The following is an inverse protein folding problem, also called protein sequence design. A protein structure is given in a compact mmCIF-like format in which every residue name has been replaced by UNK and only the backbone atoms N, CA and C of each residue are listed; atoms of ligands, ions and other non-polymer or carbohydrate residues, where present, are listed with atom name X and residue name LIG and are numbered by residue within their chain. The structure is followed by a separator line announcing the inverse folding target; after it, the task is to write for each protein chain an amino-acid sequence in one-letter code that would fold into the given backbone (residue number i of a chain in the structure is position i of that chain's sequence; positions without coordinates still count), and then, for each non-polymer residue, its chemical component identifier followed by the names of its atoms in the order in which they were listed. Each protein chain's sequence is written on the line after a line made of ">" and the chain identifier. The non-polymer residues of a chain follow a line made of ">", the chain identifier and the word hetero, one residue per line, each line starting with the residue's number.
data_IF_788684179353
#
_entry.id   IF_788684179353
#
_cell.length_a   1.000
_cell.length_b   1.000
_cell.length_c   1.000
_cell.angle_alpha   90.00
_cell.angle_beta   90.00
_cell.angle_gamma   90.00
#
_symmetry.space_group_name_H-M   'P 1'
#
loop_
_entity.id
_entity.type
_entity.pdbx_description
1 polymer ?
#
# COMPACT_ATOMS: atom_id res chain seq x y z
N UNK A 1 -11.41 8.46 14.25
CA UNK A 1 -10.50 9.26 14.67
C UNK A 1 -9.43 8.24 15.41
N UNK A 2 -8.15 8.37 15.65
CA UNK A 2 -7.60 7.16 16.58
C UNK A 2 -7.58 7.70 18.06
N UNK A 3 -7.59 6.40 19.08
CA UNK A 3 -8.08 6.83 20.19
C UNK A 3 -6.34 7.80 21.22
N UNK A 4 -7.07 8.35 21.68
CA UNK A 4 -6.42 9.01 22.77
C UNK A 4 -5.75 7.66 23.34
N UNK A 5 -4.19 8.26 23.57
CA UNK A 5 -3.24 7.11 24.54
C UNK A 5 -3.97 6.58 26.13
N UNK A 6 -4.46 7.21 26.77
CA UNK A 6 -5.22 7.18 28.16
C UNK A 6 -6.00 6.33 27.72
N UNK A 7 -7.09 6.46 26.55
CA UNK A 7 -8.31 5.74 26.12
C UNK A 7 -7.64 4.21 25.62
N UNK A 8 -7.08 4.55 25.14
CA UNK A 8 -6.39 3.14 24.91
C UNK A 8 -5.83 2.59 25.84
N UNK A 9 -5.12 2.79 26.61
CA UNK A 9 -4.25 2.26 28.06
C UNK A 9 -5.55 1.31 28.80
N UNK A 10 -6.40 2.63 28.91
CA UNK A 10 -8.13 1.71 29.36
C UNK A 10 -8.50 0.83 28.85
N UNK A 11 -8.72 0.20 27.60
CA UNK A 11 -9.02 -0.56 26.94
C UNK A 11 -8.12 -1.65 26.76
N UNK A 12 -7.10 -0.97 26.86
CA UNK A 12 -6.06 -2.77 26.96
C UNK A 12 -5.92 -3.35 28.00
N UNK A 13 -6.29 -2.60 29.42
CA UNK A 13 -6.49 -3.27 30.69
C UNK A 13 -7.67 -3.61 30.74
N UNK A 14 -8.60 -3.08 30.32
CA UNK A 14 -9.99 -3.74 30.67
C UNK A 14 -10.57 -4.84 29.72
N UNK A 15 -10.29 -4.93 28.26
CA UNK A 15 -9.96 -5.98 27.26
C UNK A 15 -9.09 -5.58 26.11
N UNK A 16 -7.96 -6.78 26.25
CA UNK A 16 -6.73 -6.29 25.57
C UNK A 16 -7.31 -7.14 24.00
N UNK A 17 -8.39 -7.87 23.42
CA UNK A 17 -9.24 -8.36 22.81
C UNK A 17 -9.57 -7.18 21.48
N UNK A 18 -10.20 -6.73 22.75
CA UNK A 18 -10.79 -5.11 21.43
C UNK A 18 -10.42 -4.29 21.45
N UNK A 19 -9.29 -4.03 22.28
CA UNK A 19 -8.16 -2.82 21.96
C UNK A 19 -7.68 -3.17 20.52
N UNK A 20 -6.97 -4.41 20.23
CA UNK A 20 -6.88 -5.12 18.96
C UNK A 20 -7.64 -4.66 17.91
N UNK A 21 -9.05 -5.03 18.07
CA UNK A 21 -9.71 -4.99 17.08
C UNK A 21 -10.19 -3.25 16.77
N UNK A 22 -9.87 -2.40 17.88
CA UNK A 22 -10.06 -1.03 17.52
C UNK A 22 -8.22 -1.18 16.82
N UNK A 23 -7.16 -0.94 17.27
CA UNK A 23 -6.12 -0.79 16.61
C UNK A 23 -6.20 -1.15 14.88
N UNK A 24 -7.14 -2.61 14.62
CA UNK A 24 -6.60 -2.82 13.13
C UNK A 24 -7.89 -2.09 12.43
N UNK A 25 -9.06 -1.46 13.43
CA UNK A 25 -9.96 -0.88 12.69
C UNK A 25 -9.42 0.83 12.49
N UNK A 26 -8.46 0.89 13.06
CA UNK A 26 -7.66 2.14 12.28
C UNK A 26 -6.13 2.17 11.85
N UNK A 27 -6.11 1.44 10.99
CA UNK A 27 -5.17 0.88 10.12
C UNK A 27 -3.66 0.36 10.94
N UNK A 28 -3.69 0.29 12.40
CA UNK A 28 -2.81 -0.01 12.92
C UNK A 28 -2.24 -1.48 12.92
N UNK A 29 -1.94 -2.26 12.19
CA UNK A 29 -1.95 -4.11 11.99
C UNK A 29 -0.65 -4.40 12.74
N UNK A 30 -1.00 -5.74 12.95
CA UNK A 30 0.48 -6.40 13.91
C UNK A 30 1.56 -6.97 12.65
N UNK A 31 2.82 -6.91 13.27
CA UNK A 31 3.86 -7.62 12.12
C UNK A 31 3.34 -8.98 12.22
N UNK A 32 3.65 -9.77 11.11
CA UNK A 32 4.22 -11.44 11.24
C UNK A 32 4.72 -11.65 12.70
N UNK A 33 4.46 -13.06 13.09
CA UNK A 33 4.78 -13.16 14.57
C UNK A 33 4.96 -12.61 15.65
N UNK A 34 4.18 -10.98 15.77
CA UNK A 34 4.22 -9.91 16.67
C UNK A 34 3.18 -10.85 18.02
N UNK A 35 3.18 -10.89 19.13
CA UNK A 35 2.90 -11.32 20.01
C UNK A 35 2.43 -9.85 20.52
N UNK A 36 0.96 -10.38 21.35
CA UNK A 36 0.12 -9.56 21.30
C UNK A 36 0.54 -8.21 22.57
N UNK A 37 1.42 -8.83 23.15
CA UNK A 37 2.07 -8.03 24.30
C UNK A 37 3.28 -6.79 23.76
N UNK A 38 3.98 -7.28 22.44
CA UNK A 38 4.62 -5.89 21.61
C UNK A 38 4.16 -5.27 21.10
N UNK A 39 3.01 -6.13 20.20
CA UNK A 39 1.40 -5.26 19.51
C UNK A 39 0.98 -3.96 20.21
N UNK A 40 1.14 -4.40 21.47
CA UNK A 40 -0.04 -3.41 22.47
C UNK A 40 0.79 -2.40 22.72
N UNK A 41 1.98 -2.81 23.36
CA UNK A 41 3.08 -1.85 23.66
C UNK A 41 3.53 -0.48 22.60
N UNK A 42 3.84 -1.47 21.36
CA UNK A 42 4.19 -0.53 19.86
C UNK A 42 2.87 0.42 20.17
N UNK A 43 1.42 -0.03 20.01
CA UNK A 43 -0.14 0.91 19.94
C UNK A 43 0.14 2.08 21.32
N UNK A 44 1.14 2.29 22.51
CA UNK A 44 1.31 2.91 23.08
C UNK A 44 2.10 4.16 22.93
N UNK A 45 3.12 4.24 22.01
CA UNK A 45 3.76 4.90 21.45
C UNK A 45 4.10 5.16 19.94
N UNK A 46 3.95 4.65 19.04
CA UNK A 46 3.95 4.79 17.78
C UNK A 46 3.15 5.96 16.96
N UNK A 47 1.94 5.45 16.90
CA UNK A 47 0.84 6.34 16.74
C UNK A 47 1.03 7.88 17.11
N UNK A 48 1.64 8.28 18.26
CA UNK A 48 1.53 9.60 18.95
C UNK A 48 3.00 9.93 19.27
N UNK A 49 4.01 9.42 18.33
CA UNK A 49 5.18 10.02 18.14
C UNK A 49 5.35 10.81 16.52
N UNK A 50 5.76 11.57 16.89
CA UNK A 50 6.22 12.50 15.11
C UNK A 50 7.22 11.62 14.41
N UNK A 51 7.35 11.38 13.17
CA UNK A 51 9.19 11.02 12.54
C UNK A 51 9.45 12.39 12.50
N UNK A 52 10.80 11.70 12.64
CA UNK A 52 11.87 13.06 11.99
C UNK A 52 11.48 13.29 10.23
N UNK A 53 11.38 15.09 10.67
CA UNK A 53 10.40 15.63 9.39
C UNK A 53 11.97 16.12 9.02
N UNK A 54 12.58 16.09 7.63
CA UNK A 54 13.44 16.98 6.90
C UNK A 54 13.01 18.08 6.48
N UNK A 55 14.18 18.95 5.89
CA UNK A 55 13.80 20.38 5.48
C UNK A 55 12.86 20.71 4.85
N UNK A 56 12.01 19.60 3.92
CA UNK A 56 10.94 19.70 3.48
C UNK A 56 9.71 20.16 3.24
N UNK A 57 9.86 19.32 4.66
CA UNK A 57 8.75 20.32 6.02
C UNK A 57 8.46 21.50 6.12
N UNK A 58 9.76 22.11 6.61
CA UNK A 58 9.45 23.84 6.81
C UNK A 58 8.51 24.59 6.53
N UNK A 59 8.33 24.89 5.63
CA UNK A 59 7.12 25.04 5.28
C UNK A 59 5.75 24.41 4.61
N UNK A 60 5.57 23.51 5.29
CA UNK A 60 4.39 22.63 4.92
C UNK A 60 3.32 22.27 5.76
N UNK A 61 2.39 22.83 4.90
CA UNK A 61 0.77 23.05 5.21
C UNK A 61 0.03 21.39 5.81
N UNK A 62 -0.16 21.74 7.28
CA UNK A 62 -0.93 20.07 7.84
C UNK A 62 -1.78 20.50 7.21
N UNK A 63 -2.83 18.60 6.75
CA UNK A 63 -3.89 18.70 6.09
C UNK A 63 -4.60 18.16 7.45
N UNK A 64 -6.11 18.82 7.05
CA UNK A 64 -7.40 18.92 8.39
C UNK A 64 -7.56 17.22 8.39
N UNK A 65 -7.85 17.11 9.34
CA UNK A 65 -8.80 15.72 9.54
C UNK A 65 -9.68 15.69 8.41
N UNK A 66 -10.40 16.31 7.98
CA UNK A 66 -11.65 16.00 6.98
C UNK A 66 -11.32 15.38 5.72
N UNK A 67 -9.84 16.58 5.30
CA UNK A 67 -9.29 15.78 3.77
C UNK A 67 -8.59 14.60 4.16
N UNK A 68 -8.28 13.90 5.29
CA UNK A 68 -7.71 12.60 5.49
C UNK A 68 -8.93 11.58 5.59
N UNK A 69 -9.86 12.02 5.81
CA UNK A 69 -10.95 11.30 6.23
C UNK A 69 -11.46 10.95 4.62
N UNK A 70 -11.53 11.51 3.43
CA UNK A 70 -11.73 11.48 1.97
C UNK A 70 -11.15 10.14 1.46
N UNK A 71 -9.97 9.78 2.31
CA UNK A 71 -9.06 8.73 1.54
C UNK A 71 -9.45 7.60 2.71
N UNK A 72 -10.08 7.87 3.82
CA UNK A 72 -10.41 6.70 4.95
C UNK A 72 -11.53 6.24 4.32
N UNK A 73 -12.47 6.68 3.82
CA UNK A 73 -14.18 6.48 3.62
C UNK A 73 -13.64 4.65 2.76
N UNK A 74 -12.58 5.48 0.94
CA UNK A 74 -12.71 4.22 0.50
C UNK A 74 -11.25 2.99 0.92
N UNK A 75 -10.68 3.17 2.02
CA UNK A 75 -10.02 1.73 2.64
C UNK A 75 -10.96 0.82 3.80
N UNK A 76 -11.78 1.62 4.42
CA UNK A 76 -12.80 1.47 5.25
C UNK A 76 -13.93 0.26 4.62
N UNK A 77 -14.51 1.03 2.98
CA UNK A 77 -15.48 0.33 2.80
C UNK A 77 -14.54 -1.32 1.57
N UNK A 78 -13.17 -1.21 1.41
CA UNK A 78 -12.70 -2.20 0.76
C UNK A 78 -11.92 -3.27 1.94
N UNK A 79 -11.56 -2.24 3.10
CA UNK A 79 -10.39 -3.02 3.47
C UNK A 79 -10.73 -3.13 5.11
N UNK A 80 -11.62 -2.10 5.51
CA UNK A 80 -12.41 -2.65 7.46
C UNK A 80 -11.25 -1.61 7.73
N UNK A 81 -10.50 -0.43 7.15
CA UNK A 81 -9.90 0.21 8.28
C UNK A 81 -9.89 1.74 7.95
N UNK A 82 -9.59 2.61 8.90
CA UNK A 82 -9.32 4.15 8.69
C UNK A 82 -8.09 4.39 9.01
N UNK A 83 -6.67 4.50 8.83
CA UNK A 83 -5.77 4.92 8.99
C UNK A 83 -5.40 6.30 9.29
N UNK A 84 -6.19 7.08 10.42
CA UNK A 84 -6.37 8.50 10.72
C UNK A 84 -5.09 8.97 11.60
N UNK A 85 -4.55 7.81 12.23
CA UNK A 85 -3.56 8.62 13.00
C UNK A 85 -2.09 9.20 12.27
N UNK A 86 -1.77 8.62 10.89
CA UNK A 86 -0.65 9.33 10.16
C UNK A 86 -1.38 10.79 10.24
N UNK A 87 0.08 11.51 10.25
CA UNK A 87 -0.12 13.00 10.42
C UNK A 87 0.12 13.16 8.21
N UNK A 88 -0.58 14.13 8.01
CA UNK A 88 -0.93 14.42 6.39
C UNK A 88 -0.45 16.25 6.28
N UNK A 89 0.80 15.95 5.63
CA UNK A 89 0.93 17.22 5.32
C UNK A 89 1.15 17.54 3.38
N UNK A 90 1.14 18.99 3.19
CA UNK A 90 1.01 19.66 1.43
C UNK A 90 2.19 20.24 1.86
N UNK A 91 3.21 19.95 0.44
CA UNK A 91 4.45 20.48 0.08
C UNK A 91 4.85 21.28 -0.59
N UNK A 92 5.25 22.08 -0.04
CA UNK A 92 5.40 23.27 -1.68
C UNK A 92 6.67 23.10 -2.38
N UNK A 93 7.14 22.32 -1.99
CA UNK A 93 8.71 22.12 -2.71
C UNK A 93 8.67 20.20 -2.53
N UNK A 94 9.89 19.72 -3.39
CA UNK A 94 10.43 18.11 -3.41
C UNK A 94 9.44 17.31 -4.25
N UNK A 95 8.40 17.25 -4.74
CA UNK A 95 7.71 16.62 -5.82
C UNK A 95 8.42 16.76 -7.48
N UNK A 96 8.78 15.79 -8.32
CA UNK A 96 8.70 15.97 -9.29
C UNK A 96 7.62 16.36 -10.23
N UNK A 97 7.11 16.57 -11.35
CA UNK A 97 6.04 17.12 -12.13
C UNK A 97 5.19 15.94 -11.99
N UNK A 98 5.24 14.54 -11.96
CA UNK A 98 4.77 13.55 -12.23
C UNK A 98 4.13 12.93 -10.95
N UNK A 99 4.85 13.91 -9.90
CA UNK A 99 4.74 12.89 -8.65
C UNK A 99 3.17 14.10 -8.00
N UNK A 100 2.40 13.14 -7.30
CA UNK A 100 1.48 13.90 -6.48
C UNK A 100 1.27 13.55 -4.98
N UNK A 101 1.82 12.81 -4.61
CA UNK A 101 2.44 12.33 -3.17
C UNK A 101 2.67 10.90 -2.54
N UNK A 102 3.35 10.83 -1.92
CA UNK A 102 3.90 9.56 -1.25
C UNK A 102 3.33 9.25 0.60
N UNK A 103 3.83 8.21 0.99
CA UNK A 103 3.92 7.85 2.69
C UNK A 103 5.25 7.47 2.80
N UNK A 104 6.16 8.56 3.15
CA UNK A 104 6.94 8.59 3.83
C UNK A 104 7.33 7.73 5.02
N UNK A 105 8.01 6.78 5.73
CA UNK A 105 8.41 5.75 6.89
C UNK A 105 9.65 5.91 7.20
N UNK A 106 9.70 6.23 8.48
CA UNK A 106 11.15 6.48 9.11
C UNK A 106 11.20 4.56 9.25
N UNK A 107 12.70 4.40 10.37
CA UNK A 107 13.13 3.24 10.53
C UNK A 107 12.73 2.56 11.41
N UNK A 108 11.80 3.56 11.99
CA UNK A 108 10.60 2.84 13.39
C UNK A 108 9.17 2.75 12.63
N UNK A 109 9.14 2.35 11.55
CA UNK A 109 7.61 2.23 10.87
C UNK A 109 6.83 3.69 11.21
N UNK A 110 7.26 4.95 11.75
CA UNK A 110 6.58 5.96 11.88
C UNK A 110 6.07 6.32 10.46
N UNK A 111 4.65 6.57 9.83
CA UNK A 111 4.33 7.18 8.64
C UNK A 111 3.99 8.47 8.42
N UNK A 112 4.12 9.29 7.32
CA UNK A 112 3.28 10.73 7.25
C UNK A 112 3.25 10.89 5.76
N UNK A 113 2.18 11.07 5.40
CA UNK A 113 1.61 11.75 4.37
C UNK A 113 2.22 12.69 3.39
N UNK A 114 2.81 13.04 2.49
CA UNK A 114 3.33 13.80 1.71
C UNK A 114 2.44 14.30 0.40
N UNK A 115 1.45 15.10 0.12
CA UNK A 115 0.78 15.62 -0.52
C UNK A 115 1.42 16.79 -1.46
N UNK A 116 1.35 16.66 -2.71
CA UNK A 116 1.62 18.05 -3.53
C UNK A 116 0.73 19.25 -2.42
N UNK A 117 1.82 20.58 -2.97
CA UNK A 117 0.85 21.71 -1.93
C UNK A 117 -0.72 22.18 -2.80
N UNK A 118 -1.17 21.93 -3.70
CA UNK A 118 -2.54 22.45 -4.47
C UNK A 118 -3.74 21.27 -3.80
N UNK A 119 -3.19 19.96 -3.60
CA UNK A 119 -3.90 19.46 -2.25
C UNK A 119 -4.48 19.85 -1.02
N UNK A 120 -3.90 20.33 -0.28
CA UNK A 120 -4.20 21.39 0.70
C UNK A 120 -5.91 22.06 0.49
N UNK A 121 -6.16 22.56 -0.69
CA UNK A 121 -7.40 23.44 -0.48
C UNK A 121 -7.94 22.31 -2.08
N UNK A 122 -7.24 21.81 -3.17
CA UNK A 122 -8.14 21.23 -4.05
C UNK A 122 -8.18 19.51 -4.36
N UNK A 123 -9.28 19.33 -4.56
CA UNK A 123 -9.58 17.60 -4.56
C UNK A 123 -8.84 17.41 -6.04
N UNK A 124 -8.28 17.57 -7.37
CA UNK A 124 -7.78 17.16 -8.08
C UNK A 124 -6.33 18.19 -8.35
N UNK A 125 -5.61 17.79 -9.18
CA UNK A 125 -4.39 17.88 -9.39
C UNK A 125 -3.70 17.23 -10.90
N UNK A 126 -4.14 17.43 -11.95
CA UNK A 126 -3.29 16.99 -13.21
C UNK A 126 -4.31 15.57 -13.68
N UNK A 127 -3.59 14.29 -13.64
CA UNK A 127 -4.75 13.40 -13.44
C UNK A 127 -4.91 12.55 -12.05
N UNK A 128 -4.66 13.39 -10.66
CA UNK A 128 -4.24 12.85 -9.83
C UNK A 128 -5.81 13.44 -9.17
N UNK A 129 -6.79 12.30 -7.95
CA UNK A 129 -7.78 12.93 -7.08
C UNK A 129 -7.70 12.37 -5.94
N UNK A 130 -7.71 13.54 -5.01
CA UNK A 130 -6.97 13.10 -3.85
C UNK A 130 -7.42 12.70 -3.02
N UNK A 131 -8.92 12.10 -2.87
CA UNK A 131 -9.14 11.39 -2.21
C UNK A 131 -8.97 9.44 -2.26
N UNK A 132 -8.62 9.66 -3.63
CA UNK A 132 -8.21 8.54 -4.15
C UNK A 132 -6.17 8.03 -3.74
N UNK A 133 -5.88 9.41 -3.84
CA UNK A 133 -4.38 9.25 -3.29
C UNK A 133 -4.18 8.91 -1.84
N UNK A 134 -4.55 9.99 -1.25
CA UNK A 134 -4.66 9.39 0.08
C UNK A 134 -5.51 7.97 0.40
N UNK A 135 -6.38 7.08 -0.03
CA UNK A 135 -6.63 5.94 0.06
C UNK A 135 -5.48 4.81 -0.06
N UNK A 136 -4.57 5.12 -1.39
CA UNK A 136 -3.36 4.35 -1.29
C UNK A 136 -2.52 4.87 -0.64
N UNK A 137 -2.06 6.12 -0.69
CA UNK A 137 -1.15 6.49 0.85
C UNK A 137 -1.32 5.68 1.91
N UNK A 138 -2.93 5.48 2.73
CA UNK A 138 -3.05 4.65 4.11
C UNK A 138 -2.94 3.92 3.77
N UNK A 139 -2.89 2.91 2.54
CA UNK A 139 -2.88 1.64 2.13
C UNK A 139 -1.71 1.33 2.71
N UNK A 140 -0.43 1.98 2.18
CA UNK A 140 0.81 1.85 2.64
C UNK A 140 1.30 2.10 3.61
N UNK A 141 0.48 2.75 4.38
CA UNK A 141 1.07 2.99 5.89
C UNK A 141 0.43 2.26 7.10
N UNK A 142 -0.79 1.74 6.46
CA UNK A 142 -1.50 0.07 7.35
C UNK A 142 -0.81 -0.74 7.20
N UNK A 143 0.15 -0.83 5.76
CA UNK A 143 0.89 -2.40 5.64
C UNK A 143 2.22 -2.25 5.41
N UNK A 144 2.61 -1.04 6.30
CA UNK A 144 4.55 -1.33 6.71
C UNK A 144 4.71 -2.59 7.42
N UNK A 145 4.00 -2.93 8.83
CA UNK A 145 4.24 -3.99 9.30
C UNK A 145 4.44 -4.87 8.58
N UNK A 146 3.35 -4.95 7.49
CA UNK A 146 3.54 -6.47 6.52
C UNK A 146 4.43 -6.26 5.78
N UNK A 147 5.60 -5.69 5.22
CA UNK A 147 6.63 -5.28 4.65
C UNK A 147 6.50 -6.39 3.43
N UNK A 148 5.40 -6.62 2.99
CA UNK A 148 5.59 -7.05 1.24
C UNK A 148 5.76 -6.41 0.05
N UNK A 149 6.35 -6.86 -0.62
CA UNK A 149 6.96 -5.84 -2.06
C UNK A 149 6.10 -6.51 -3.15
N UNK A 150 5.06 -8.17 -3.11
CA UNK A 150 4.38 -8.55 -4.17
C UNK A 150 3.18 -8.08 -4.47
N UNK A 151 2.51 -8.15 -3.67
CA UNK A 151 1.50 -7.14 -3.46
C UNK A 151 0.65 -6.05 -2.91
N UNK A 152 2.05 -5.31 -2.83
CA UNK A 152 1.96 -3.78 -1.99
C UNK A 152 1.14 -2.66 -2.65
N UNK A 153 1.55 -2.86 -3.82
CA UNK A 153 1.08 -1.55 -4.74
C UNK A 153 -0.08 -2.47 -5.24
N UNK A 154 -0.41 -3.87 -5.39
CA UNK A 154 -1.88 -4.01 -5.70
C UNK A 154 -2.63 -3.49 -4.58
N UNK A 155 -2.51 -3.71 -3.76
CA UNK A 155 -3.39 -3.24 -2.70
C UNK A 155 -3.78 -2.09 -2.70
N UNK A 156 -2.76 -1.02 -2.59
CA UNK A 156 -2.94 0.32 -2.84
C UNK A 156 -3.82 0.80 -3.91
N UNK A 157 -3.58 0.15 -5.12
CA UNK A 157 -3.95 0.57 -6.58
C UNK A 157 -5.21 0.41 -6.49
N UNK A 158 -5.83 -0.58 -5.91
CA UNK A 158 -7.14 -1.14 -5.90
C UNK A 158 -8.55 -0.27 -5.13
N UNK A 159 -7.70 0.94 -4.83
CA UNK A 159 -8.61 2.12 -3.78
C UNK A 159 -9.05 2.92 -5.20
N UNK A 160 -8.20 2.77 -6.13
CA UNK A 160 -8.69 3.64 -7.81
C UNK A 160 -9.89 3.31 -8.19
N UNK A 161 -10.53 4.31 -8.77
CA UNK A 161 -11.65 3.90 -9.38
C UNK A 161 -11.19 3.39 -10.94
N UNK A 162 -9.92 3.90 -11.49
CA UNK A 162 -9.49 3.82 -12.85
C UNK A 162 -9.08 1.76 -12.42
N UNK A 163 -9.94 1.64 -13.92
CA UNK A 163 -9.51 0.05 -14.29
C UNK A 163 -7.85 -0.28 -14.35
N UNK A 164 -7.73 0.50 -15.45
CA UNK A 164 -5.91 0.97 -15.68
C UNK A 164 -5.00 0.79 -14.61
N UNK A 165 -5.33 1.74 -13.85
CA UNK A 165 -4.37 1.85 -12.61
C UNK A 165 -4.25 0.42 -11.65
N UNK A 166 -5.88 0.14 -11.42
CA UNK A 166 -6.24 -1.04 -10.61
C UNK A 166 -5.35 -2.26 -11.80
N UNK A 167 -4.84 -2.14 -12.81
CA UNK A 167 -3.93 -3.56 -13.31
C UNK A 167 -2.90 -2.60 -13.14
N UNK A 168 -2.08 -1.77 -13.96
CA UNK A 168 -0.93 -1.86 -14.39
C UNK A 168 -0.30 -0.92 -13.33
N UNK A 169 -0.83 -0.51 -11.74
CA UNK A 169 -0.10 -0.40 -10.81
C UNK A 169 0.83 -0.95 -9.75
N UNK A 170 0.55 -2.49 -10.27
CA UNK A 170 1.18 -3.10 -9.37
C UNK A 170 2.37 -3.85 -10.64
N UNK A 171 2.84 -3.22 -11.25
CA UNK A 171 4.25 -3.77 -12.33
C UNK A 171 4.88 -3.30 -11.84
N UNK A 172 5.19 -2.09 -11.06
CA UNK A 172 6.86 -1.67 -10.82
C UNK A 172 6.47 -2.02 -9.58
N UNK A 173 7.32 -2.79 -8.74
CA UNK A 173 7.66 -3.09 -7.35
C UNK A 173 8.45 -2.39 -6.51
N UNK A 174 9.55 -1.80 -7.45
CA UNK A 174 10.99 -2.06 -6.42
C UNK A 174 11.12 -0.48 -7.72
N UNK A 175 11.97 0.33 -6.77
CA UNK A 175 12.60 1.24 -7.40
C UNK A 175 13.36 1.08 -8.47
N UNK A 176 14.17 -0.57 -8.81
CA UNK A 176 15.34 -0.73 -9.47
C UNK A 176 14.46 -1.25 -10.99
N UNK A 177 12.96 -1.58 -10.42
CA UNK A 177 12.00 -2.02 -11.96
C UNK A 177 11.54 -0.30 -12.46
N UNK A 178 11.97 0.33 -12.15
CA UNK A 178 11.68 1.78 -12.65
C UNK A 178 13.18 2.25 -13.65
N UNK A 179 14.34 2.09 -12.94
CA UNK A 179 15.68 2.71 -13.92
C UNK A 179 15.62 1.28 -14.79
N UNK A 180 15.30 -0.16 -14.20
CA UNK A 180 15.65 -0.53 -15.52
C UNK A 180 14.68 -0.19 -17.06
N UNK A 181 13.54 -0.44 -16.49
CA UNK A 181 12.47 0.30 -17.62
C UNK A 181 12.96 1.49 -18.23
N UNK A 182 13.51 2.72 -17.50
CA UNK A 182 14.06 3.87 -18.12
C UNK A 182 15.26 3.59 -18.57
N UNK A 183 16.28 2.84 -18.40
CA UNK A 183 17.29 2.13 -18.98
C UNK A 183 17.13 1.28 -20.45
N UNK A 184 16.33 0.83 -20.23
CA UNK A 184 15.63 0.16 -21.66
C UNK A 184 15.36 1.37 -22.82
N UNK A 185 14.77 2.76 -22.36
CA UNK A 185 14.44 3.22 -23.19
C UNK A 185 15.44 4.05 -24.07
N UNK A 186 16.85 4.46 -23.32
CA UNK A 186 18.01 5.10 -23.53
C UNK A 186 18.40 4.61 -25.42
N UNK A 187 18.68 3.45 -25.75
CA UNK A 187 19.51 3.10 -26.78
C UNK A 187 18.00 3.49 -27.96
N UNK A 188 16.64 3.25 -27.50
CA UNK A 188 15.69 3.45 -28.40
C UNK A 188 16.10 5.31 -28.97
N UNK A 189 16.51 6.04 -28.03
CA UNK A 189 16.16 7.46 -27.55
C UNK A 189 17.38 7.80 -28.69
N UNK A 190 18.39 7.40 -28.44
CA UNK A 190 20.06 8.05 -29.11
C UNK A 190 20.43 7.09 -30.51
N UNK A 191 19.21 6.11 -31.07
CA UNK A 191 18.91 5.74 -32.35
C UNK A 191 18.40 6.58 -32.99
N UNK A 192 17.03 7.65 -32.74
CA UNK A 192 15.59 7.88 -32.67
C UNK A 192 16.82 9.58 -32.68
N UNK A 193 17.58 9.83 -32.01
CA UNK A 193 18.81 11.30 -32.48
C UNK A 193 19.56 11.03 -33.62
N UNK A 194 20.14 9.88 -34.04
CA UNK A 194 20.69 9.48 -34.91
C UNK A 194 20.05 9.60 -36.36
N UNK A 195 18.46 9.29 -36.30
CA UNK A 195 17.62 9.52 -37.57
C UNK A 195 17.56 11.01 -38.03
N UNK A 196 17.45 11.62 -36.42
CA UNK A 196 16.65 12.99 -37.02
C UNK A 196 17.71 14.38 -37.31
N UNK A 197 19.37 13.78 -37.76
CA UNK A 197 20.58 14.61 -38.34
C UNK A 197 20.69 13.74 -39.20
N UNK A 198 19.84 12.80 -39.90
CA UNK A 198 19.68 11.98 -41.63
C UNK A 198 21.11 11.31 -41.36
N UNK A 199 21.00 10.13 -40.75
CA UNK A 199 22.03 9.72 -40.38
C UNK A 199 21.40 7.95 -40.09
N UNK A 200 20.58 7.74 -40.59
CA UNK A 200 19.83 6.34 -40.42
C UNK A 200 20.78 5.11 -40.62
N UNK A 201 22.45 4.84 -39.62
CA UNK A 201 22.97 3.34 -40.09
C UNK A 201 22.98 2.54 -39.34
N UNK A 202 21.41 2.38 -38.67
CA UNK A 202 21.47 1.34 -37.63
C UNK A 202 19.66 1.39 -38.04
N UNK A 203 19.07 -0.05 -37.95
CA UNK A 203 17.51 -0.17 -38.19
C UNK A 203 17.17 0.38 -37.15
N UNK A 204 15.36 0.54 -36.68
CA UNK A 204 15.32 1.48 -35.21
C UNK A 204 14.56 -0.27 -34.64
N UNK A 205 14.23 -0.84 -35.59
CA UNK A 205 13.32 -2.11 -34.75
C UNK A 205 14.08 -3.00 -33.74
N UNK A 206 15.61 -3.37 -34.18
CA UNK A 206 16.11 -4.16 -32.60
C UNK A 206 15.78 -3.40 -31.68
N UNK A 207 15.92 -2.27 -31.67
CA UNK A 207 16.05 -1.21 -30.15
C UNK A 207 14.64 -0.90 -29.63
N UNK A 208 13.92 -0.44 -30.95
CA UNK A 208 12.24 -1.28 -30.18
C UNK A 208 11.79 -2.69 -29.23
N UNK A 209 12.81 -3.70 -30.04
CA UNK A 209 12.42 -5.45 -29.43
C UNK A 209 13.01 -4.80 -28.18
N UNK A 210 14.41 -4.58 -28.04
CA UNK A 210 14.90 -4.50 -26.90
C UNK A 210 14.31 -3.58 -25.33
N UNK A 211 14.00 -2.84 -26.04
CA UNK A 211 13.40 -1.52 -25.27
C UNK A 211 11.81 -1.94 -24.81
N UNK A 212 11.32 -2.86 -25.69
CA UNK A 212 9.87 -3.53 -25.04
C UNK A 212 10.08 -5.36 -24.11
N UNK A 213 10.94 -5.55 -24.38
CA UNK A 213 11.31 -7.05 -23.54
C UNK A 213 10.96 -6.55 -22.25
N UNK A 214 11.77 -5.74 -21.50
CA UNK A 214 11.94 -5.38 -19.76
C UNK A 214 9.82 -5.05 -19.43
N UNK A 215 9.11 -4.06 -20.12
CA UNK A 215 7.74 -4.03 -20.29
C UNK A 215 7.20 -5.01 -20.07
N UNK A 216 7.36 -5.91 -21.13
CA UNK A 216 6.71 -7.18 -21.58
C UNK A 216 6.82 -8.48 -20.07
N UNK A 217 8.16 -7.84 -19.56
CA UNK A 217 8.26 -8.77 -18.00
C UNK A 217 7.74 -8.57 -17.17
N UNK A 218 7.43 -7.03 -17.02
CA UNK A 218 6.72 -6.54 -15.90
C UNK A 218 4.76 -6.49 -15.90
N UNK A 219 4.66 -6.95 -16.88
CA UNK A 219 3.51 -7.04 -17.97
C UNK A 219 3.10 -8.63 -17.13
N UNK A 220 3.99 -9.78 -18.03
CA UNK A 220 4.02 -11.06 -17.24
C UNK A 220 4.08 -11.33 -15.27
N UNK A 221 4.34 -10.64 -15.28
CA UNK A 221 4.92 -10.70 -13.80
C UNK A 221 4.32 -10.48 -12.75
N UNK A 222 3.34 -9.34 -13.04
CA UNK A 222 2.13 -8.79 -12.46
C UNK A 222 0.70 -9.74 -12.82
N UNK A 223 0.83 -10.02 -14.43
CA UNK A 223 -0.33 -11.33 -14.18
C UNK A 223 0.00 -12.55 -13.58
N UNK A 224 0.86 -12.86 -12.99
CA UNK A 224 1.31 -13.81 -12.77
C UNK A 224 0.92 -13.77 -10.95
N UNK A 225 1.08 -12.84 -10.39
CA UNK A 225 0.86 -12.00 -9.11
C UNK A 225 -0.55 -12.55 -8.57
N UNK A 226 -1.14 -11.29 -10.07
CA UNK A 226 -2.57 -11.38 -9.87
C UNK A 226 -3.43 -12.99 -10.33
N UNK A 227 -2.93 -13.84 -10.86
CA UNK A 227 -3.57 -14.90 -10.77
C UNK A 227 -3.11 -15.46 -9.52
N UNK A 228 -2.31 -15.63 -8.91
CA UNK A 228 -2.42 -15.82 -7.36
C UNK A 228 -2.90 -15.65 -6.93
N UNK A 229 -3.42 -14.02 -6.52
CA UNK A 229 -4.25 -13.32 -6.08
C UNK A 229 -5.93 -13.39 -6.25
N UNK A 230 -5.94 -13.82 -7.26
CA UNK A 230 -7.25 -14.50 -7.54
C UNK A 230 -7.62 -15.89 -7.67
N UNK A 231 -6.73 -16.97 -7.64
CA UNK A 231 -6.88 -17.94 -7.24
C UNK A 231 -6.85 -17.98 -5.39
N UNK A 232 -6.20 -17.27 -4.30
CA UNK A 232 -6.66 -16.71 -3.02
C UNK A 232 -8.26 -16.17 -2.88
N UNK A 233 -8.75 -15.64 -3.36
CA UNK A 233 -9.83 -15.34 -3.51
C UNK A 233 -10.77 -15.90 -4.03
N UNK A 234 -10.79 -16.90 -5.05
CA UNK A 234 -12.03 -17.98 -5.03
C UNK A 234 -11.59 -19.31 -4.02
N UNK A 235 -10.65 -19.46 -3.45
CA UNK A 235 -10.11 -20.65 -2.53
C UNK A 235 -11.31 -20.17 -1.22
N UNK A 236 -10.98 -18.61 -0.13
CA UNK A 236 -11.73 -18.13 0.53
C UNK A 236 -12.85 -17.87 0.47
N UNK A 237 -13.63 -17.50 -0.98
CA UNK A 237 -14.73 -18.03 -1.27
C UNK A 237 -15.96 -19.36 -0.96
N UNK A 238 -14.85 -19.79 -1.61
CA UNK A 238 -15.16 -21.34 -1.84
C UNK A 238 -15.42 -21.92 0.15
N UNK A 239 -14.31 -21.14 0.71
CA UNK A 239 -14.29 -21.61 1.91
C UNK A 239 -15.26 -21.06 3.17
N UNK A 240 -16.34 -19.94 2.65
CA UNK A 240 -17.77 -19.46 3.21
C UNK A 240 -17.02 -18.00 3.15
N UNK A 241 -15.99 -17.25 2.92
CA UNK A 241 -15.78 -16.05 3.17
C UNK A 241 -16.59 -15.01 2.99
N UNK A 242 -17.07 -14.18 2.78
CA UNK A 242 -17.57 -13.15 2.45
C UNK A 242 -17.00 -12.00 2.58
N UNK A 243 -16.09 -11.60 3.65
CA UNK A 243 -15.14 -10.28 3.71
C UNK A 243 -13.99 -10.42 3.14
N UNK A 244 -13.51 -10.84 1.99
CA UNK A 244 -11.99 -11.22 1.55
C UNK A 244 -11.53 -10.82 1.03
N UNK A 245 -11.85 -9.46 0.68
CA UNK A 245 -10.70 -8.10 0.56
C UNK A 245 -9.56 -7.83 2.02
N UNK A 246 -10.67 -7.48 3.12
CA UNK A 246 -9.85 -7.29 4.28
C UNK A 246 -8.98 -8.45 5.03
N UNK A 247 -9.76 -9.97 4.59
CA UNK A 247 -8.50 -10.86 4.97
C UNK A 247 -7.22 -11.02 4.38
N UNK A 248 -7.10 -10.36 3.20
CA UNK A 248 -6.14 -10.69 2.09
C UNK A 248 -5.23 -9.79 2.31
N UNK A 249 -5.86 -8.35 2.48
CA UNK A 249 -5.09 -7.13 3.23
C UNK A 249 -3.75 -7.30 4.26
N UNK A 250 -4.39 -7.94 5.17
CA UNK A 250 -4.31 -8.52 6.30
C UNK A 250 -2.69 -9.58 6.06
N UNK A 251 -2.72 -10.40 4.95
CA UNK A 251 -2.12 -11.14 4.54
C UNK A 251 -0.19 -11.12 3.99
N UNK A 252 0.48 -11.99 4.11
CA UNK A 252 1.82 -11.85 3.38
C UNK A 252 1.73 -12.46 1.76
N UNK A 253 3.06 -11.97 1.39
CA UNK A 253 2.59 -12.49 -0.05
C UNK A 253 2.63 -14.51 0.21
N UNK A 254 3.64 -15.09 0.75
CA UNK A 254 4.02 -16.08 1.25
C UNK A 254 2.41 -16.65 1.59
N UNK A 255 1.37 -15.95 2.58
CA UNK A 255 0.35 -16.44 3.63
C UNK A 255 -1.04 -16.48 1.98
N UNK A 256 -0.72 -15.33 0.81
CA UNK A 256 -1.86 -15.53 -0.08
C UNK A 256 -1.44 -16.58 -1.25
N UNK A 257 0.01 -17.00 -0.92
CA UNK A 257 0.32 -18.02 -2.15
C UNK A 257 -0.04 -19.44 -1.34
N UNK A 258 0.14 -19.81 0.01
CA UNK A 258 -0.69 -20.98 0.69
C UNK A 258 -2.24 -20.58 0.66
N UNK A 259 -3.19 -19.83 0.72
CA UNK A 259 -4.32 -19.67 0.82
C UNK A 259 -4.82 -20.07 -0.86
N UNK A 260 -3.79 -19.41 -1.71
CA UNK A 260 -4.18 -20.16 -3.36
C UNK A 260 -3.32 -21.64 -3.88
N UNK A 261 -2.76 -22.16 -3.02
CA UNK A 261 -2.61 -23.60 -3.52
C UNK A 261 -3.05 -24.51 -2.41
N UNK A 262 -3.79 -23.74 -1.38
CA UNK A 262 -4.13 -24.69 -0.31
C UNK A 262 -5.32 -26.06 -0.76
N UNK A 263 -5.29 -26.69 -0.44
CA UNK A 263 -6.90 -27.99 -0.36
C UNK A 263 -7.60 -27.99 1.01
N UNK A 264 -6.95 -27.26 2.06
CA UNK A 264 -8.34 -27.04 3.10
C UNK A 264 -7.83 -25.76 3.62
N UNK A 265 -8.29 -24.95 3.58
CA UNK A 265 -8.75 -23.17 3.84
C UNK A 265 -8.93 -23.12 5.12
N UNK A 266 -10.29 -24.06 5.64
CA UNK A 266 -10.70 -23.95 6.88
C UNK A 266 -9.76 -24.54 8.55
N UNK A 267 -8.72 -25.19 7.29
CA UNK A 267 -7.62 -26.19 8.77
C UNK A 267 -6.77 -24.91 8.64
N UNK A 268 -6.34 -24.74 7.43
CA UNK A 268 -5.19 -23.23 7.23
C UNK A 268 -5.33 -22.45 7.89
N UNK A 269 -6.81 -21.44 7.98
CA UNK A 269 -7.37 -20.27 8.76
C UNK A 269 -7.17 -20.89 10.23
N UNK A 270 -7.64 -22.14 10.70
CA UNK A 270 -7.68 -22.35 12.27
C UNK A 270 -6.31 -22.61 13.02
N UNK A 271 -5.35 -23.15 12.29
CA UNK A 271 -3.58 -22.70 12.59
C UNK A 271 -3.27 -21.38 12.55
N UNK A 272 -3.80 -20.57 12.06
CA UNK A 272 -2.91 -19.06 11.76
C UNK A 272 -3.93 -18.10 12.21
N UNK A 273 -5.13 -18.71 12.97
CA UNK A 273 -5.95 -17.78 13.89
C UNK A 273 -5.06 -18.57 15.56
N UNK A 274 -4.14 -19.99 15.78
CA UNK A 274 -3.65 -19.63 17.11
C UNK A 274 -2.20 -18.83 16.79
N UNK A 275 -1.78 -19.19 15.70
CA UNK A 275 0.08 -18.86 15.61
C UNK A 275 -0.16 -17.26 15.21
N UNK A 276 -0.52 -16.28 14.84
CA UNK A 276 -0.74 -15.29 13.95
C UNK A 276 -1.62 -14.27 14.37
N UNK A 277 -1.34 -13.55 15.64
CA UNK A 277 -1.86 -12.18 16.04
C UNK A 277 -2.88 -11.73 15.14
N UNK A 278 -2.35 -11.37 13.87
CA UNK A 278 -2.90 -10.53 12.83
C UNK A 278 -4.19 -11.48 12.12
N UNK A 279 -4.11 -13.08 12.32
CA UNK A 279 -5.02 -13.44 11.57
C UNK A 279 -5.98 -14.20 12.68
N UNK A 280 -5.77 -13.71 14.19
CA UNK A 280 -6.36 -13.93 15.33
C UNK A 280 -7.70 -12.77 14.72
N UNK A 281 -6.73 -11.24 14.78
CA UNK A 281 -7.40 -10.64 15.08
C UNK A 281 -9.00 -10.44 13.74
N UNK A 282 -7.92 -10.74 12.64
CA UNK A 282 -8.85 -10.65 11.30
C UNK A 282 -9.50 -11.37 10.93
N UNK A 283 -9.81 -12.62 11.77
CA UNK A 283 -10.84 -13.33 11.32
C UNK A 283 -11.99 -13.38 12.26
N UNK A 284 -11.56 -12.55 13.33
CA UNK A 284 -12.65 -12.18 14.37
C UNK A 284 -13.34 -11.07 13.70
N UNK A 285 -12.92 -10.19 13.33
CA UNK A 285 -13.06 -9.08 12.28
C UNK A 285 -13.98 -8.72 11.08
N UNK A 286 -13.46 -10.25 10.90
CA UNK A 286 -14.22 -10.36 9.16
C UNK A 286 -14.62 -11.73 8.85
N UNK A 287 -15.81 -11.95 10.00
CA UNK A 287 -16.17 -13.30 9.36
C UNK A 287 -16.58 -14.08 8.21
#
# INVERSE_FOLDING_TARGET
>A
MFPSKETLQKKISADPDSACDLLDANGFLPYPGESRQDFLVRALKDPYESPDLDESFADAVPLSANVLAEGAERTKKLYGFEALYVPGYALKHGFGFLWAGCTLTDDQDRSVFALRFPFAKQTRWFIYDRPELLAHEQSHAARTPINDTVHEEYFAYQTSASPLRRYLGNCFRTAADSVIFLLGLVPLFVIEAFYMIGNPILPMWPFALLASIYPAFLLVRNQLARNVMNRAKKNLAAAGKKQIMPLLFRATAQEITQIANSKDIPALLANWQKTELRWTIALRRFK
#
